data_IF_941620862801
#
_entry.id   IF_941620862801
#
_cell.length_a   1.000
_cell.length_b   1.000
_cell.length_c   1.000
_cell.angle_alpha   90.00
_cell.angle_beta   90.00
_cell.angle_gamma   90.00
#
_symmetry.space_group_name_H-M   'P 1'
#
loop_
_entity.id
_entity.type
_entity.pdbx_description
1 polymer ?
#
# COMPACT_ATOMS: atom_id res chain seq x y z
N UNK A 1 92.05 -6.10 -47.59
CA UNK A 1 92.85 -4.05 -47.83
C UNK A 1 92.24 -4.47 -49.00
N UNK A 2 92.23 -2.70 -49.25
CA UNK A 2 92.29 -1.95 -50.35
C UNK A 2 91.38 -1.83 -51.66
N UNK A 3 91.02 -0.66 -52.02
CA UNK A 3 90.49 -0.82 -53.42
C UNK A 3 91.86 -0.48 -54.35
N UNK A 4 92.00 -0.07 -55.64
CA UNK A 4 91.16 1.18 -56.18
C UNK A 4 90.51 0.86 -57.84
N UNK A 5 89.85 1.91 -57.60
CA UNK A 5 89.35 2.89 -59.15
C UNK A 5 89.63 2.39 -60.37
N UNK A 6 88.02 2.16 -61.51
CA UNK A 6 87.52 3.06 -62.50
C UNK A 6 87.96 2.97 -63.89
N UNK A 7 87.33 2.68 -64.84
CA UNK A 7 86.40 2.50 -65.94
C UNK A 7 87.71 2.88 -67.37
N UNK A 8 86.99 2.93 -68.48
CA UNK A 8 85.36 2.82 -69.22
C UNK A 8 85.15 1.60 -70.59
N UNK A 9 84.05 1.54 -71.02
CA UNK A 9 83.52 1.88 -72.30
C UNK A 9 82.14 1.13 -72.95
N UNK A 10 81.58 1.90 -72.96
CA UNK A 10 80.14 1.95 -73.72
C UNK A 10 79.59 0.34 -74.46
N UNK A 11 78.11 0.27 -74.20
CA UNK A 11 77.20 1.22 -75.17
C UNK A 11 75.80 1.57 -74.59
N UNK A 12 74.96 2.40 -74.89
CA UNK A 12 73.51 2.36 -74.95
C UNK A 12 73.31 2.46 -76.87
N UNK A 13 71.78 1.93 -76.58
CA UNK A 13 70.56 3.03 -76.32
C UNK A 13 69.10 2.42 -75.90
N UNK A 14 68.15 3.25 -75.34
CA UNK A 14 67.43 4.27 -76.06
C UNK A 14 66.54 4.75 -74.99
N UNK A 15 66.64 6.07 -75.27
CA UNK A 15 65.70 6.96 -74.10
C UNK A 15 64.18 6.87 -74.94
N UNK A 16 62.66 6.84 -73.66
CA UNK A 16 61.90 7.52 -73.72
C UNK A 16 61.35 8.23 -72.15
N UNK A 17 61.23 9.88 -72.22
CA UNK A 17 60.73 10.16 -71.03
C UNK A 17 59.64 10.81 -71.31
N UNK A 18 58.19 10.45 -70.92
CA UNK A 18 56.56 11.14 -70.84
C UNK A 18 56.89 11.67 -69.48
N UNK A 19 57.06 13.74 -70.01
CA UNK A 19 56.10 14.15 -68.74
C UNK A 19 54.70 13.95 -68.75
N UNK A 20 54.40 13.73 -67.08
CA UNK A 20 52.72 13.24 -67.10
C UNK A 20 52.24 15.27 -66.22
N UNK A 21 51.46 16.12 -66.51
CA UNK A 21 51.04 17.27 -66.22
C UNK A 21 50.82 17.03 -64.88
N UNK A 22 51.46 17.28 -63.92
CA UNK A 22 51.34 17.58 -62.39
C UNK A 22 49.95 18.29 -61.98
N UNK A 23 49.69 19.20 -62.69
CA UNK A 23 48.15 20.64 -62.65
C UNK A 23 47.13 20.05 -62.80
N UNK A 24 47.07 19.17 -63.83
CA UNK A 24 45.64 18.25 -63.47
C UNK A 24 44.65 17.72 -62.75
N UNK A 25 45.96 16.54 -61.79
CA UNK A 25 45.99 16.06 -60.79
C UNK A 25 45.55 16.78 -59.71
N UNK A 26 46.52 17.66 -59.37
CA UNK A 26 45.84 18.33 -58.29
C UNK A 26 44.20 19.54 -57.83
N UNK A 27 44.21 19.84 -59.40
CA UNK A 27 42.78 20.81 -59.71
C UNK A 27 41.84 19.47 -59.07
N UNK A 28 42.10 18.29 -59.71
CA UNK A 28 40.42 17.27 -59.39
C UNK A 28 40.76 16.18 -58.34
N UNK A 29 41.87 16.31 -57.27
CA UNK A 29 42.01 15.92 -55.86
C UNK A 29 41.47 17.33 -54.83
N UNK A 30 41.24 18.84 -55.38
CA UNK A 30 40.77 19.64 -54.97
C UNK A 30 39.24 20.27 -54.55
N UNK A 31 38.78 19.93 -56.21
CA UNK A 31 37.81 19.60 -56.65
C UNK A 31 36.76 18.42 -55.55
N UNK A 32 37.31 17.21 -55.61
CA UNK A 32 37.22 15.99 -54.87
C UNK A 32 36.75 16.43 -53.33
N UNK A 33 37.74 16.76 -52.94
CA UNK A 33 37.97 17.17 -51.51
C UNK A 33 37.04 17.80 -50.72
N UNK A 34 36.54 19.20 -51.72
CA UNK A 34 35.55 20.40 -51.59
C UNK A 34 34.02 19.33 -51.82
N UNK A 35 34.00 19.10 -52.74
CA UNK A 35 32.51 17.83 -52.75
C UNK A 35 32.39 17.12 -51.36
N UNK A 36 33.81 16.24 -50.89
CA UNK A 36 33.29 15.92 -49.86
C UNK A 36 32.84 16.66 -48.78
N UNK A 37 33.89 17.76 -48.68
CA UNK A 37 33.62 18.44 -47.01
C UNK A 37 31.93 19.07 -47.53
N UNK A 38 31.38 19.20 -48.50
CA UNK A 38 30.37 20.29 -48.52
C UNK A 38 29.16 18.73 -48.55
N UNK A 39 29.34 17.36 -48.81
CA UNK A 39 28.61 16.44 -48.96
C UNK A 39 28.13 16.09 -47.30
N UNK A 40 29.67 16.26 -46.36
CA UNK A 40 29.65 16.36 -45.24
C UNK A 40 28.76 16.85 -44.14
N UNK A 41 28.73 18.19 -44.63
CA UNK A 41 28.10 19.37 -43.93
C UNK A 41 27.08 19.27 -44.24
N UNK A 42 26.41 19.08 -45.32
CA UNK A 42 25.14 18.75 -45.82
C UNK A 42 24.77 17.56 -44.86
N UNK A 43 25.19 16.45 -44.89
CA UNK A 43 24.54 15.20 -44.33
C UNK A 43 24.66 15.67 -42.63
N UNK A 44 25.68 16.45 -42.18
CA UNK A 44 25.57 16.78 -40.85
C UNK A 44 24.31 17.84 -40.63
N UNK A 45 24.00 18.43 -41.74
CA UNK A 45 23.40 19.52 -41.06
C UNK A 45 21.87 19.31 -41.70
N UNK A 46 21.62 17.83 -41.97
CA UNK A 46 20.56 16.87 -42.35
C UNK A 46 20.59 16.06 -41.18
N UNK A 47 21.17 16.01 -40.54
CA UNK A 47 21.48 14.98 -39.51
C UNK A 47 21.21 15.79 -38.01
N UNK A 48 21.48 17.12 -38.32
CA UNK A 48 20.89 17.99 -37.09
C UNK A 48 19.94 18.98 -36.92
N UNK A 49 18.98 18.71 -38.39
CA UNK A 49 17.05 19.04 -38.61
C UNK A 49 17.04 18.24 -38.88
N UNK A 50 16.77 16.22 -38.34
CA UNK A 50 16.22 15.50 -38.39
C UNK A 50 16.40 15.26 -36.51
N UNK A 51 16.03 16.15 -35.25
CA UNK A 51 15.38 15.57 -34.39
C UNK A 51 14.32 15.22 -34.85
N UNK A 52 13.47 14.01 -34.92
CA UNK A 52 12.37 13.37 -34.85
C UNK A 52 11.96 13.73 -33.62
N UNK A 53 11.24 14.44 -33.49
CA UNK A 53 10.39 14.46 -32.16
C UNK A 53 9.51 13.50 -32.28
N UNK A 54 9.97 12.37 -31.15
CA UNK A 54 8.95 11.53 -30.84
C UNK A 54 7.63 11.57 -30.27
N UNK A 55 7.03 12.32 -30.88
CA UNK A 55 5.54 12.67 -30.27
C UNK A 55 5.01 11.49 -29.76
N UNK A 56 5.34 11.34 -28.34
CA UNK A 56 4.57 10.25 -27.80
C UNK A 56 2.77 10.44 -28.08
N UNK A 57 2.27 9.43 -28.32
CA UNK A 57 1.47 8.77 -29.21
C UNK A 57 0.52 9.79 -27.82
N UNK A 58 -1.06 10.57 -28.08
CA UNK A 58 -2.00 11.21 -27.46
C UNK A 58 -2.43 10.35 -26.17
N UNK A 59 -1.98 10.71 -25.36
CA UNK A 59 -1.96 9.65 -23.76
C UNK A 59 -3.95 9.72 -23.63
N UNK A 60 -4.15 8.49 -23.95
CA UNK A 60 -5.59 7.93 -23.86
C UNK A 60 -6.23 7.49 -23.07
N UNK A 61 -7.55 7.85 -22.07
CA UNK A 61 -8.05 7.08 -21.48
C UNK A 61 -8.37 5.68 -21.26
N UNK A 62 -7.99 4.92 -22.06
CA UNK A 62 -8.01 3.60 -21.97
C UNK A 62 -6.85 2.95 -21.37
N UNK A 63 -5.65 3.91 -21.70
CA UNK A 63 -4.25 3.07 -21.19
C UNK A 63 -4.07 3.88 -20.06
N UNK A 64 -4.81 4.92 -19.01
CA UNK A 64 -4.59 5.18 -17.48
C UNK A 64 -5.59 3.97 -17.04
N UNK A 65 -6.85 3.93 -17.67
CA UNK A 65 -7.78 2.92 -17.10
C UNK A 65 -7.41 0.84 -17.13
N UNK A 66 -6.30 1.26 -17.60
CA UNK A 66 -6.14 -0.57 -18.15
C UNK A 66 -5.81 -1.41 -16.96
N UNK A 67 -5.48 -0.43 -15.81
CA UNK A 67 -5.29 -1.48 -14.44
C UNK A 67 -6.49 -1.34 -13.05
N UNK A 68 -7.55 -0.61 -13.77
CA UNK A 68 -8.74 -0.44 -13.29
C UNK A 68 -9.53 -1.75 -13.40
N UNK A 69 -9.50 -1.88 -12.04
CA UNK A 69 -11.30 -3.28 -11.82
C UNK A 69 -12.23 -3.38 -12.28
N UNK A 70 -12.61 -2.08 -12.71
CA UNK A 70 -13.57 -1.49 -13.79
C UNK A 70 -13.48 -0.07 -14.67
N UNK A 71 -12.73 -1.28 -15.84
CA UNK A 71 -12.25 0.00 -16.65
C UNK A 71 -13.32 0.59 -17.62
N UNK A 72 -14.77 0.49 -17.65
CA UNK A 72 -15.50 1.03 -18.43
C UNK A 72 -15.97 2.49 -17.40
N UNK A 73 -16.04 1.83 -16.09
CA UNK A 73 -16.69 3.25 -15.11
C UNK A 73 -15.29 4.32 -15.25
N UNK A 74 -14.00 3.91 -15.21
CA UNK A 74 -12.95 4.69 -15.11
C UNK A 74 -12.87 5.36 -16.28
N UNK A 75 -13.22 4.87 -17.56
CA UNK A 75 -12.75 5.32 -18.74
C UNK A 75 -13.95 6.76 -19.13
N UNK A 76 -14.99 6.68 -18.34
CA UNK A 76 -16.35 7.51 -18.43
C UNK A 76 -15.79 8.72 -17.70
N UNK A 77 -15.37 8.40 -16.26
CA UNK A 77 -14.80 9.59 -15.50
C UNK A 77 -13.10 10.22 -15.75
N UNK A 78 -12.61 9.76 -16.45
CA UNK A 78 -11.27 10.31 -16.76
C UNK A 78 -11.40 10.84 -18.05
N UNK A 79 -12.52 10.14 -19.32
CA UNK A 79 -12.59 10.80 -20.60
C UNK A 79 -13.53 12.73 -20.00
N UNK A 80 -14.59 12.65 -18.75
CA UNK A 80 -14.89 13.78 -18.40
C UNK A 80 -13.76 14.95 -18.11
N UNK A 81 -13.18 14.52 -16.96
CA UNK A 81 -12.34 15.16 -16.66
C UNK A 81 -11.31 15.81 -17.44
N UNK A 82 -11.20 15.29 -18.61
CA UNK A 82 -9.66 15.82 -19.72
C UNK A 82 -10.64 16.69 -20.86
N UNK A 83 -12.06 16.43 -20.98
CA UNK A 83 -12.62 17.37 -21.51
C UNK A 83 -13.15 18.60 -20.86
N UNK A 84 -13.17 18.49 -19.06
CA UNK A 84 -13.42 19.49 -18.58
C UNK A 84 -12.27 20.42 -18.25
N UNK A 85 -10.49 20.21 -18.85
CA UNK A 85 -9.55 20.48 -18.71
C UNK A 85 -9.64 22.10 -19.28
N UNK A 86 -9.02 23.42 -19.07
CA UNK A 86 -9.22 23.99 -19.55
C UNK A 86 -7.98 24.61 -20.32
N UNK A 87 -6.59 23.97 -20.08
CA UNK A 87 -5.42 24.26 -20.51
C UNK A 87 -5.18 23.33 -21.70
N UNK A 88 -4.93 24.32 -23.07
CA UNK A 88 -5.05 23.95 -24.60
C UNK A 88 -3.61 22.70 -24.54
N UNK A 89 -3.59 22.15 -23.47
CA UNK A 89 -2.23 21.23 -23.98
C UNK A 89 -2.69 19.63 -22.91
N UNK A 90 -2.04 18.79 -23.97
CA UNK A 90 -2.55 17.34 -23.44
C UNK A 90 -1.87 17.13 -21.94
N UNK A 91 -3.50 16.83 -20.90
CA UNK A 91 -2.71 16.85 -19.79
C UNK A 91 -2.03 15.71 -19.23
N UNK A 92 -0.85 16.19 -18.45
CA UNK A 92 -0.15 15.02 -17.94
C UNK A 92 -0.91 14.15 -17.17
N UNK A 93 -0.34 12.10 -16.61
CA UNK A 93 -1.09 11.76 -15.97
C UNK A 93 -1.33 12.25 -14.44
N UNK A 94 -0.46 13.20 -13.92
CA UNK A 94 -0.27 13.64 -12.87
C UNK A 94 -1.60 14.70 -12.84
N UNK A 95 -1.18 15.97 -13.40
CA UNK A 95 -3.21 16.89 -14.07
C UNK A 95 -3.92 15.83 -13.60
N UNK A 96 -4.47 15.11 -14.40
CA UNK A 96 -5.56 14.25 -14.14
C UNK A 96 -6.02 13.30 -13.30
N UNK A 97 -4.56 13.11 -12.55
CA UNK A 97 -4.99 12.76 -11.14
C UNK A 97 -5.27 13.21 -10.09
N UNK A 98 -4.48 14.89 -10.27
CA UNK A 98 -5.02 16.01 -9.44
C UNK A 98 -6.64 16.43 -9.36
N UNK A 99 -6.79 16.22 -10.51
CA UNK A 99 -8.15 16.96 -11.59
C UNK A 99 -9.51 15.85 -10.56
N UNK A 100 -8.90 14.58 -10.52
CA UNK A 100 -9.51 13.45 -9.94
C UNK A 100 -9.97 13.64 -8.61
N UNK A 101 -8.80 13.99 -7.99
CA UNK A 101 -8.53 14.06 -6.46
C UNK A 101 -9.75 15.77 -6.02
N UNK A 102 -9.91 16.61 -7.24
CA UNK A 102 -10.34 17.86 -6.22
C UNK A 102 -12.39 17.24 -6.51
N UNK A 103 -12.62 16.68 -7.81
CA UNK A 103 -13.78 16.14 -8.02
C UNK A 103 -14.30 15.10 -7.26
N UNK A 104 -13.48 14.44 -6.66
CA UNK A 104 -13.38 13.15 -5.37
C UNK A 104 -13.94 13.92 -3.96
N UNK A 105 -13.43 15.13 -3.75
CA UNK A 105 -13.89 15.98 -2.89
C UNK A 105 -15.29 16.72 -3.02
N UNK A 106 -15.23 17.64 -4.55
CA UNK A 106 -16.74 17.62 -4.49
C UNK A 106 -17.86 16.49 -4.51
N UNK A 107 -17.37 15.52 -4.98
CA UNK A 107 -18.33 14.10 -4.46
C UNK A 107 -18.42 14.02 -3.10
N UNK A 108 -17.65 14.31 -2.80
CA UNK A 108 -17.69 13.82 -1.07
C UNK A 108 -18.78 15.51 -0.26
N UNK A 109 -18.67 16.73 -0.41
CA UNK A 109 -19.33 17.54 -0.05
C UNK A 109 -20.98 17.43 -0.35
N UNK A 110 -21.54 16.69 -1.91
CA UNK A 110 -22.34 16.46 -1.72
C UNK A 110 -22.86 15.18 -1.34
N UNK A 111 -22.10 14.39 -0.99
CA UNK A 111 -22.39 13.24 -0.23
C UNK A 111 -22.48 13.60 1.40
N UNK A 112 -21.78 14.35 1.67
CA UNK A 112 -21.88 14.77 3.36
C UNK A 112 -23.33 16.02 3.50
N UNK A 113 -23.92 16.84 2.42
CA UNK A 113 -24.75 17.65 2.30
C UNK A 113 -25.86 16.37 2.81
N UNK A 114 -26.11 15.55 1.66
CA UNK A 114 -27.47 14.12 1.61
C UNK A 114 -27.28 13.29 3.04
N UNK A 115 -26.43 13.27 3.76
CA UNK A 115 -25.94 12.51 4.95
C UNK A 115 -26.85 13.44 6.09
N UNK A 116 -26.73 14.79 5.73
CA UNK A 116 -27.01 15.63 7.40
C UNK A 116 -28.48 16.01 6.98
N UNK A 117 -29.37 16.23 5.52
CA UNK A 117 -30.84 16.05 4.75
C UNK A 117 -31.50 14.78 5.65
N UNK A 118 -30.50 13.44 5.22
CA UNK A 118 -31.28 12.49 5.73
C UNK A 118 -31.27 11.79 7.22
N UNK A 119 -30.10 12.50 8.17
CA UNK A 119 -30.09 12.88 9.79
C UNK A 119 -31.53 13.10 10.41
N UNK A 120 -31.56 14.26 9.80
CA UNK A 120 -32.50 15.46 10.31
C UNK A 120 -34.20 14.98 9.75
N UNK A 121 -34.53 13.92 8.14
CA UNK A 121 -35.56 14.10 7.91
C UNK A 121 -36.45 12.71 7.93
N UNK A 122 -35.32 11.55 8.03
CA UNK A 122 -35.44 10.59 7.75
C UNK A 122 -35.42 9.44 8.55
N UNK A 123 -34.18 9.28 9.33
CA UNK A 123 -33.46 8.50 9.79
C UNK A 123 -33.95 8.72 11.57
N UNK A 124 -34.76 7.80 11.80
CA UNK A 124 -35.22 7.94 13.32
C UNK A 124 -34.81 6.43 14.37
N UNK A 125 -34.62 5.99 13.36
CA UNK A 125 -33.63 4.26 14.07
C UNK A 125 -32.56 5.21 14.89
N UNK A 126 -32.55 4.69 15.98
CA UNK A 126 -30.97 4.70 16.67
C UNK A 126 -29.76 4.21 15.76
N UNK A 127 -29.91 2.66 15.77
CA UNK A 127 -28.60 1.97 14.74
C UNK A 127 -28.57 2.75 13.49
N UNK A 128 -29.35 2.96 12.75
CA UNK A 128 -29.45 3.32 11.56
C UNK A 128 -28.72 5.04 12.02
N UNK A 129 -28.73 5.92 12.55
CA UNK A 129 -28.00 6.98 13.22
C UNK A 129 -26.91 7.03 13.38
N UNK A 130 -26.45 5.51 14.32
CA UNK A 130 -25.39 5.39 14.37
C UNK A 130 -24.23 5.23 13.16
N UNK A 131 -24.65 4.21 12.53
CA UNK A 131 -24.58 3.49 11.26
C UNK A 131 -23.66 4.97 10.35
N UNK A 132 -24.51 5.71 10.17
CA UNK A 132 -24.75 7.22 9.35
C UNK A 132 -23.62 7.56 10.21
N UNK A 133 -23.72 8.12 11.22
CA UNK A 133 -22.36 8.68 12.26
C UNK A 133 -20.89 8.26 11.63
N UNK A 134 -20.99 7.12 12.00
CA UNK A 134 -19.36 6.09 11.13
C UNK A 134 -19.18 6.66 9.97
N UNK A 135 -20.40 5.97 8.92
CA UNK A 135 -19.77 6.80 7.39
C UNK A 135 -19.46 8.22 7.44
N UNK A 136 -20.02 9.11 7.95
CA UNK A 136 -19.72 10.26 7.90
C UNK A 136 -18.12 10.44 8.30
N UNK A 137 -18.25 9.92 9.64
CA UNK A 137 -16.52 9.76 10.07
C UNK A 137 -15.55 9.57 9.10
N UNK A 138 -15.81 8.09 8.69
CA UNK A 138 -15.34 7.60 6.84
C UNK A 138 -14.64 8.62 6.14
N UNK A 139 -15.89 9.22 5.80
CA UNK A 139 -15.74 10.04 4.47
C UNK A 139 -15.32 11.36 5.07
N UNK A 140 -14.79 11.90 6.29
CA UNK A 140 -14.30 13.05 7.14
C UNK A 140 -12.54 12.66 6.83
N UNK A 141 -12.23 11.07 7.20
CA UNK A 141 -10.51 10.07 7.14
C UNK A 141 -10.38 10.83 5.81
N UNK A 142 -11.48 9.90 4.62
CA UNK A 142 -11.01 10.09 3.34
C UNK A 142 -11.01 11.23 3.03
N UNK A 143 -11.86 12.52 2.93
CA UNK A 143 -11.43 14.20 2.70
C UNK A 143 -9.81 14.10 2.99
N UNK A 144 -9.33 13.98 4.54
CA UNK A 144 -8.27 14.33 4.85
C UNK A 144 -7.42 13.51 3.94
N UNK A 145 -7.06 12.43 3.55
CA UNK A 145 -6.26 11.54 2.73
C UNK A 145 -6.21 11.94 1.47
N UNK A 146 -7.25 12.54 0.96
CA UNK A 146 -7.77 13.16 -0.82
C UNK A 146 -6.75 13.96 -0.70
N UNK A 147 -6.69 14.96 0.31
CA UNK A 147 -6.00 16.04 0.31
C UNK A 147 -4.56 16.00 0.44
N UNK A 148 -4.18 15.05 1.21
CA UNK A 148 -2.47 15.12 0.99
C UNK A 148 -2.56 13.91 -0.26
N UNK A 149 -3.36 13.48 -0.94
CA UNK A 149 -2.77 12.94 -1.78
C UNK A 149 -2.10 13.48 -3.60
N UNK A 150 -2.24 14.63 -2.79
CA UNK A 150 -2.43 15.93 -4.32
C UNK A 150 -1.65 16.35 -4.44
N UNK A 151 -0.44 16.00 -3.53
CA UNK A 151 0.99 16.72 -2.75
C UNK A 151 1.62 15.37 -2.66
N UNK A 152 1.55 14.37 -2.51
CA UNK A 152 2.34 13.35 -1.88
C UNK A 152 3.25 12.63 -2.93
N UNK A 153 4.12 11.83 -2.48
CA UNK A 153 4.72 11.23 -2.88
C UNK A 153 3.80 9.78 -3.88
N UNK A 154 4.35 9.50 -4.78
CA UNK A 154 3.41 8.47 -5.86
C UNK A 154 2.77 6.92 -4.80
N UNK A 155 3.86 6.63 -3.76
CA UNK A 155 3.57 5.58 -3.14
C UNK A 155 2.69 5.73 -2.06
N UNK A 156 2.75 7.21 -1.32
CA UNK A 156 2.13 7.81 -0.67
C UNK A 156 0.39 7.68 -0.45
N UNK A 157 0.57 8.60 -1.85
CA UNK A 157 -0.67 8.83 -2.66
C UNK A 157 -1.33 7.32 -2.97
N UNK A 158 -0.82 6.41 -3.37
CA UNK A 158 -1.31 5.17 -3.43
C UNK A 158 -1.84 4.53 -2.49
N UNK A 159 -1.39 4.94 -1.27
CA UNK A 159 -1.83 3.77 0.19
C UNK A 159 -2.64 5.03 0.31
N UNK A 160 -2.80 6.01 0.64
CA UNK A 160 -4.02 6.85 1.00
C UNK A 160 -5.40 6.78 0.42
N UNK A 161 -4.94 6.73 -1.42
CA UNK A 161 -6.44 6.60 -2.12
C UNK A 161 -6.49 5.14 -1.92
N UNK A 162 -6.10 3.95 -1.98
CA UNK A 162 -6.66 2.44 -1.46
C UNK A 162 -7.23 2.83 0.04
N UNK A 163 -6.66 3.56 1.24
CA UNK A 163 -7.35 3.46 2.01
C UNK A 163 -8.44 4.31 2.00
N UNK A 164 -8.85 5.48 1.18
CA UNK A 164 -9.78 6.26 1.05
C UNK A 164 -10.94 5.34 0.39
N UNK A 165 -10.43 4.59 -0.77
CA UNK A 165 -11.66 3.67 -1.66
C UNK A 165 -12.25 2.40 -0.38
N UNK A 166 -11.68 2.20 0.57
CA UNK A 166 -11.54 0.84 1.38
C UNK A 166 -12.72 2.08 2.81
N UNK A 167 -12.82 2.86 3.26
CA UNK A 167 -13.48 3.90 3.72
C UNK A 167 -14.73 4.07 2.83
N UNK A 168 -14.91 4.12 2.16
CA UNK A 168 -16.14 4.55 0.92
C UNK A 168 -16.82 3.31 0.96
N UNK A 169 -16.40 1.98 0.87
CA UNK A 169 -16.36 0.82 0.83
C UNK A 169 -17.07 0.29 2.25
N UNK A 170 -16.52 0.65 3.41
CA UNK A 170 -16.59 0.04 4.58
C UNK A 170 -18.28 1.05 5.15
N UNK A 171 -17.91 2.45 4.72
CA UNK A 171 -19.31 3.05 4.99
C UNK A 171 -20.83 2.34 4.54
N UNK A 172 -20.30 2.35 2.84
CA UNK A 172 -21.78 1.78 2.14
C UNK A 172 -22.29 0.50 2.94
N UNK A 173 -21.03 -0.73 3.46
CA UNK A 173 -21.29 -1.99 3.67
C UNK A 173 -22.13 -1.46 5.65
N UNK A 174 -21.57 -0.68 6.05
CA UNK A 174 -22.04 -0.02 7.64
C UNK A 174 -23.54 0.24 7.28
N UNK A 175 -24.08 0.74 6.29
CA UNK A 175 -25.53 1.15 6.15
C UNK A 175 -26.66 0.29 5.48
N UNK A 176 -27.63 0.52 6.28
CA UNK A 176 -28.84 -0.17 5.97
C UNK A 176 -29.92 1.03 6.07
N UNK A 177 -31.16 -0.24 5.08
CA UNK A 177 -32.48 0.35 5.22
C UNK A 177 -32.63 2.03 5.03
N UNK A 178 -32.96 3.17 5.63
CA UNK A 178 -33.24 4.72 4.59
C UNK A 178 -31.75 4.84 4.34
N UNK A 179 -31.01 5.12 5.80
CA UNK A 179 -29.50 5.62 5.29
C UNK A 179 -28.76 5.36 4.62
N UNK A 180 -29.11 3.64 3.54
CA UNK A 180 -28.85 2.97 2.92
C UNK A 180 -28.74 3.59 1.53
N UNK A 181 -30.23 3.66 1.75
CA UNK A 181 -30.93 3.86 0.31
C UNK A 181 -30.69 5.44 -0.50
N UNK A 182 -30.42 6.41 0.57
CA UNK A 182 -29.98 7.55 0.41
C UNK A 182 -28.40 8.02 0.42
N UNK A 183 -27.46 6.93 0.30
CA UNK A 183 -25.99 7.36 0.50
C UNK A 183 -25.71 6.70 -0.50
N UNK A 184 -26.17 5.53 -1.01
CA UNK A 184 -25.67 4.37 -2.02
C UNK A 184 -25.61 4.68 -3.23
N UNK A 185 -26.22 5.83 -3.77
CA UNK A 185 -25.35 6.38 -5.56
C UNK A 185 -24.53 7.02 -4.84
N UNK A 186 -24.42 8.07 -3.81
CA UNK A 186 -22.86 8.69 -3.60
C UNK A 186 -21.63 8.04 -3.05
N UNK A 187 -21.90 7.04 -2.60
CA UNK A 187 -21.10 5.97 -2.13
C UNK A 187 -20.37 5.01 -3.40
N UNK A 188 -21.36 4.46 -3.73
CA UNK A 188 -20.76 3.79 -5.51
C UNK A 188 -19.84 4.93 -6.38
N UNK A 189 -20.52 6.39 -6.39
CA UNK A 189 -19.69 7.03 -7.37
C UNK A 189 -18.56 7.36 -6.53
N UNK A 190 -18.37 8.04 -5.46
CA UNK A 190 -16.96 7.95 -4.61
C UNK A 190 -15.89 7.12 -4.46
N UNK A 191 -16.21 5.65 -4.76
CA UNK A 191 -15.65 4.23 -5.08
C UNK A 191 -15.42 4.32 -6.28
N UNK A 192 -16.02 4.81 -7.38
CA UNK A 192 -15.37 4.88 -8.35
C UNK A 192 -14.54 6.15 -9.05
N UNK A 193 -14.65 7.24 -8.19
CA UNK A 193 -14.02 8.35 -8.82
C UNK A 193 -12.06 7.81 -7.55
N UNK A 194 -12.15 7.20 -6.35
CA UNK A 194 -11.30 6.38 -5.80
C UNK A 194 -10.28 5.60 -6.75
N UNK A 195 -11.35 4.54 -7.25
CA UNK A 195 -10.44 3.14 -8.40
C UNK A 195 -9.80 4.14 -9.14
N UNK A 196 -10.90 4.98 -9.95
CA UNK A 196 -10.33 5.97 -11.36
C UNK A 196 -8.71 6.59 -11.15
N UNK A 197 -8.57 7.24 -9.85
CA UNK A 197 -7.33 7.67 -9.29
C UNK A 197 -6.61 7.28 -9.11
N UNK A 198 -6.87 5.98 -8.48
CA UNK A 198 -5.97 4.74 -8.48
C UNK A 198 -5.02 4.03 -9.80
N UNK A 199 -6.32 4.00 -10.73
CA UNK A 199 -5.49 3.39 -12.28
C UNK A 199 -4.66 4.65 -12.69
N UNK A 200 -5.19 5.88 -12.75
CA UNK A 200 -4.43 7.01 -13.32
C UNK A 200 -3.06 6.89 -12.40
N UNK A 201 -3.40 7.09 -11.59
CA UNK A 201 -1.85 7.27 -10.70
C UNK A 201 -1.20 5.99 -11.01
N UNK A 202 -1.09 4.82 -10.86
CA UNK A 202 -0.25 3.41 -11.63
C UNK A 202 0.36 4.26 -13.12
N UNK A 203 0.07 4.89 -14.09
CA UNK A 203 0.21 5.89 -15.57
C UNK A 203 1.13 6.99 -14.85
N UNK A 204 1.35 7.59 -13.73
CA UNK A 204 1.83 8.54 -13.77
C UNK A 204 3.76 7.56 -13.65
N UNK A 205 4.71 8.44 -14.43
CA UNK A 205 5.69 7.65 -14.43
C UNK A 205 6.43 7.96 -13.25
N UNK A 206 7.77 7.06 -12.57
CA UNK A 206 8.27 6.51 -11.87
C UNK A 206 9.45 8.01 -11.94
N UNK A 207 9.02 8.47 -10.45
CA UNK A 207 10.77 9.58 -10.55
C UNK A 207 12.13 8.71 -10.50
N UNK A 208 13.17 9.36 -11.32
CA UNK A 208 14.76 8.53 -10.53
C UNK A 208 14.68 8.39 -9.31
N UNK A 209 13.61 9.17 -8.30
CA UNK A 209 13.88 8.53 -6.44
C UNK A 209 12.89 7.41 -6.43
N UNK A 210 12.18 7.34 -7.57
CA UNK A 210 11.37 6.28 -7.23
C UNK A 210 11.62 4.78 -7.90
N UNK A 211 12.66 4.31 -7.00
CA UNK A 211 13.04 2.82 -7.49
C UNK A 211 11.90 2.18 -7.06
N UNK A 212 11.18 1.36 -7.90
CA UNK A 212 10.22 0.59 -7.92
C UNK A 212 10.78 -1.22 -7.97
N UNK A 213 12.12 -0.35 -8.44
CA UNK A 213 13.22 -1.55 -8.17
C UNK A 213 14.01 -1.81 -6.32
N UNK A 214 12.78 -1.55 -5.73
CA UNK A 214 13.70 -1.85 -3.96
C UNK A 214 13.13 -3.41 -4.42
N UNK A 215 14.49 -4.01 -5.01
CA UNK A 215 14.81 -5.70 -4.47
C UNK A 215 14.99 -5.51 -2.96
N UNK A 216 14.03 -6.16 -2.46
CA UNK A 216 13.49 -6.03 -0.76
C UNK A 216 14.49 -7.10 -0.62
N UNK A 217 16.24 -6.66 -0.40
CA UNK A 217 17.20 -6.74 0.26
C UNK A 217 16.67 -7.83 1.40
N UNK A 218 16.76 -8.74 1.37
CA UNK A 218 16.45 -9.27 2.82
C UNK A 218 17.46 -9.06 4.16
N UNK A 219 16.92 -8.14 5.01
CA UNK A 219 17.89 -7.60 6.02
C UNK A 219 16.68 -7.29 7.15
N UNK A 220 16.20 -7.63 8.37
CA UNK A 220 16.08 -6.92 9.68
C UNK A 220 16.13 -5.50 9.51
N UNK A 221 15.50 -4.80 8.25
CA UNK A 221 15.38 -3.12 8.50
C UNK A 221 13.99 -2.50 8.94
N UNK A 222 13.94 -1.79 9.69
CA UNK A 222 12.89 -1.13 10.08
C UNK A 222 12.28 -0.55 8.75
N UNK A 223 10.92 -0.17 8.33
CA UNK A 223 10.78 0.84 7.48
C UNK A 223 11.27 2.07 7.49
N UNK A 224 11.60 2.80 6.16
CA UNK A 224 12.33 4.04 5.82
C UNK A 224 11.91 5.30 6.70
N UNK A 225 10.17 5.44 7.27
CA UNK A 225 9.95 6.25 7.70
C UNK A 225 9.95 6.19 9.49
N UNK A 226 9.92 5.17 9.74
CA UNK A 226 10.69 5.18 11.29
C UNK A 226 11.93 5.64 11.57
N UNK A 227 12.42 6.66 12.37
CA UNK A 227 12.99 7.62 13.05
C UNK A 227 14.25 6.58 13.56
N UNK A 228 16.10 6.85 13.04
CA UNK A 228 16.87 6.55 14.53
C UNK A 228 16.79 6.31 15.75
N UNK A 229 15.71 7.22 16.09
CA UNK A 229 15.31 6.82 17.24
C UNK A 229 14.09 6.33 17.84
N UNK A 230 13.03 5.91 17.21
CA UNK A 230 12.14 5.10 17.61
C UNK A 230 12.37 3.80 16.81
N UNK A 231 13.50 3.26 16.17
CA UNK A 231 14.06 2.28 16.16
C UNK A 231 14.87 1.28 17.17
N UNK A 232 15.50 2.62 18.09
CA UNK A 232 16.59 2.09 19.28
C UNK A 232 15.08 2.31 20.20
N UNK A 233 14.50 3.10 20.34
CA UNK A 233 13.07 1.86 20.97
C UNK A 233 12.68 1.00 21.05
N UNK A 234 11.97 1.04 20.17
CA UNK A 234 11.35 -0.30 19.52
C UNK A 234 12.56 -1.61 19.82
N UNK A 235 13.88 -1.60 19.55
CA UNK A 235 14.60 -2.54 20.25
C UNK A 235 14.87 -2.89 21.56
N UNK A 236 14.41 -1.90 22.37
CA UNK A 236 15.04 -1.70 23.93
C UNK A 236 14.11 -3.32 24.34
N UNK A 237 14.87 -3.98 25.42
CA UNK A 237 14.25 -5.53 25.63
C UNK A 237 13.65 -5.16 27.20
N UNK A 238 13.75 -3.76 28.32
CA UNK A 238 13.55 -3.07 29.18
C UNK A 238 12.73 -2.44 29.18
N UNK A 239 11.68 -2.19 29.99
CA UNK A 239 10.26 -1.61 30.07
C UNK A 239 10.71 -0.31 30.87
N UNK A 240 11.98 -0.64 31.90
CA UNK A 240 12.07 0.41 32.88
C UNK A 240 13.32 1.38 32.31
N UNK A 241 13.95 1.16 30.69
CA UNK A 241 14.67 2.22 30.26
C UNK A 241 14.31 3.17 29.42
N UNK A 242 13.02 3.04 29.12
CA UNK A 242 11.71 3.84 28.10
C UNK A 242 11.68 5.16 28.96
N UNK A 243 11.75 6.15 28.45
CA UNK A 243 11.71 7.20 28.99
C UNK A 243 10.08 7.72 28.57
N UNK A 244 9.19 7.19 29.32
CA UNK A 244 7.75 7.68 29.06
C UNK A 244 7.20 9.09 29.45
N UNK A 245 6.55 9.81 28.60
CA UNK A 245 5.80 10.94 28.48
C UNK A 245 4.78 11.05 29.58
N UNK A 246 4.00 9.90 29.87
CA UNK A 246 3.02 9.70 30.48
C UNK A 246 2.89 8.33 30.96
N UNK A 247 2.63 8.13 32.22
CA UNK A 247 2.64 6.68 33.01
C UNK A 247 1.32 6.40 33.27
N UNK A 248 0.60 5.33 33.30
CA UNK A 248 -0.80 4.85 33.35
C UNK A 248 -0.27 3.40 34.43
N UNK A 249 -1.45 3.63 35.50
CA UNK A 249 -1.01 2.55 36.52
C UNK A 249 -2.68 2.37 37.02
N UNK A 250 -3.04 1.22 36.58
CA UNK A 250 -4.39 0.95 37.50
C UNK A 250 -4.40 0.97 38.74
N UNK A 251 -3.62 0.65 39.33
CA UNK A 251 -3.25 1.08 41.04
C UNK A 251 -3.44 2.33 41.70
N UNK A 252 -3.34 3.23 40.69
CA UNK A 252 -3.02 4.54 41.43
C UNK A 252 -1.56 5.38 41.66
N UNK A 253 -0.75 4.28 41.03
CA UNK A 253 0.78 4.61 41.52
C UNK A 253 1.54 5.67 40.30
N UNK A 254 1.08 5.97 39.34
CA UNK A 254 1.41 6.82 38.62
C UNK A 254 0.68 8.00 37.69
N UNK A 255 0.61 8.70 37.17
CA UNK A 255 -0.10 10.08 36.51
C UNK A 255 -1.70 9.85 36.20
N UNK A 256 -1.87 8.60 35.59
CA UNK A 256 -2.59 8.18 35.18
C UNK A 256 -3.30 6.93 35.72
N UNK A 257 -4.48 7.10 35.57
CA UNK A 257 -5.07 5.42 36.21
C UNK A 257 -5.83 4.96 35.06
N UNK A 258 -6.10 5.38 33.82
CA UNK A 258 -6.61 4.91 32.63
C UNK A 258 -6.31 5.47 31.65
N UNK A 259 -5.99 4.41 30.37
CA UNK A 259 -5.41 4.52 29.21
C UNK A 259 -5.85 5.76 28.40
N UNK A 260 -7.10 5.92 28.62
CA UNK A 260 -8.10 7.09 27.76
C UNK A 260 -7.06 8.02 28.31
N UNK A 261 -7.50 8.50 29.97
CA UNK A 261 -6.92 10.07 30.09
C UNK A 261 -5.41 10.35 29.62
N UNK A 262 -4.37 9.26 29.69
CA UNK A 262 -3.04 9.07 28.91
C UNK A 262 -3.50 9.83 27.41
N UNK A 263 -4.39 9.15 26.64
CA UNK A 263 -4.27 9.59 25.42
C UNK A 263 -4.84 10.92 25.18
N UNK A 264 -6.06 11.57 26.32
CA UNK A 264 -6.32 12.46 26.00
C UNK A 264 -5.47 14.06 26.14
N UNK A 265 -4.28 13.48 27.37
CA UNK A 265 -2.68 14.31 27.37
C UNK A 265 -2.34 14.75 26.52
N UNK A 266 -2.01 13.93 25.44
CA UNK A 266 -1.20 14.39 24.33
C UNK A 266 -1.22 15.42 23.65
N UNK A 267 -0.76 16.23 23.39
CA UNK A 267 -0.83 17.27 22.67
C UNK A 267 -1.02 17.13 21.32
N UNK A 268 -1.65 18.36 20.40
CA UNK A 268 -2.11 17.87 18.82
C UNK A 268 -0.91 18.39 18.32
N UNK A 269 -0.83 17.23 16.94
CA UNK A 269 0.01 17.61 15.77
C UNK A 269 1.83 17.65 16.75
N UNK A 270 1.62 16.70 17.43
CA UNK A 270 3.26 16.16 17.78
C UNK A 270 4.40 15.78 16.46
N UNK A 271 5.45 16.29 16.19
CA UNK A 271 6.26 16.04 15.62
C UNK A 271 7.27 15.32 16.11
N UNK A 272 7.19 14.62 17.49
CA UNK A 272 8.54 14.00 18.01
C UNK A 272 7.16 12.66 18.64
N UNK A 273 8.27 11.17 18.81
CA UNK A 273 7.04 10.29 19.34
C UNK A 273 7.03 11.14 20.71
N UNK A 274 5.92 10.74 21.09
CA UNK A 274 5.02 10.69 22.38
C UNK A 274 5.01 9.65 23.25
N UNK A 275 5.36 9.08 24.33
CA UNK A 275 5.31 7.33 24.51
C UNK A 275 4.51 7.60 26.34
N UNK A 276 3.42 6.61 25.66
CA UNK A 276 2.77 6.28 26.87
C UNK A 276 2.93 4.91 27.25
N UNK A 277 4.00 4.92 28.41
CA UNK A 277 3.93 3.36 29.26
C UNK A 277 2.70 3.45 30.09
N UNK A 278 2.43 1.86 29.64
CA UNK A 278 0.86 1.55 30.68
C UNK A 278 1.76 -0.04 30.86
N UNK A 279 1.33 0.54 32.73
CA UNK A 279 1.95 -0.90 33.79
C UNK A 279 1.28 -2.11 33.79
N UNK A 280 1.92 -3.19 34.11
CA UNK A 280 0.93 -4.27 34.23
C UNK A 280 -0.11 -4.32 34.96
N UNK A 281 -1.49 -4.70 34.65
CA UNK A 281 -2.74 -4.44 34.91
C UNK A 281 -3.72 -5.39 33.41
N UNK A 282 -5.09 -5.12 34.05
CA UNK A 282 -6.31 -5.02 33.21
C UNK A 282 -7.20 -3.78 33.31
N UNK A 283 -7.29 -3.46 31.71
CA UNK A 283 -7.48 -2.17 31.90
C UNK A 283 -9.26 -2.33 31.27
N UNK A 284 -10.22 -2.30 32.05
CA UNK A 284 -11.29 -2.28 31.21
C UNK A 284 -11.90 -1.26 30.95
N UNK A 285 -11.61 -0.98 29.52
CA UNK A 285 -11.87 0.24 28.89
C UNK A 285 -11.93 0.73 27.24
N UNK A 286 -12.77 1.22 26.85
CA UNK A 286 -12.66 1.05 25.42
C UNK A 286 -11.99 2.83 25.49
N UNK A 287 -10.98 2.28 24.46
CA UNK A 287 -10.33 3.30 23.89
C UNK A 287 -9.72 4.21 22.57
N UNK A 288 -9.83 5.49 22.18
CA UNK A 288 -9.95 6.30 21.24
C UNK A 288 -8.65 7.55 20.91
N UNK A 289 -7.85 7.03 19.90
CA UNK A 289 -6.54 7.93 19.71
C UNK A 289 -7.43 9.00 18.27
N UNK A 290 -7.88 10.15 18.71
CA UNK A 290 -8.21 11.09 17.35
C UNK A 290 -7.19 11.51 16.28
N UNK A 291 -7.06 12.09 15.18
CA UNK A 291 -6.43 11.77 14.34
C UNK A 291 -5.81 12.83 14.46
N UNK A 292 -6.09 14.13 14.86
CA UNK A 292 -4.53 15.54 15.98
C UNK A 292 -3.83 14.76 16.74
N UNK A 293 -3.91 13.67 17.50
CA UNK A 293 -2.83 12.81 18.39
C UNK A 293 -2.31 11.83 17.19
N UNK A 294 -1.42 12.65 16.50
CA UNK A 294 0.15 12.13 15.69
C UNK A 294 1.14 11.34 16.56
N UNK A 295 1.95 10.57 16.24
CA UNK A 295 3.42 9.91 16.78
C UNK A 295 3.31 9.31 18.36
N UNK A 296 2.19 8.72 18.18
CA UNK A 296 2.18 8.35 20.14
C UNK A 296 2.22 7.17 19.96
N UNK A 297 3.13 6.22 20.51
CA UNK A 297 3.59 5.23 21.17
C UNK A 297 3.18 4.89 22.21
N UNK A 298 2.41 3.54 22.31
CA UNK A 298 1.53 2.87 23.90
C UNK A 298 2.73 1.50 23.89
N UNK A 299 3.50 1.53 25.15
CA UNK A 299 4.30 0.44 25.37
C UNK A 299 3.86 -0.37 26.92
N UNK A 300 3.09 -1.69 26.78
CA UNK A 300 3.20 -2.42 27.94
C UNK A 300 4.41 -2.75 29.08
N UNK A 301 3.96 -3.11 29.79
CA UNK A 301 4.91 -4.38 30.46
C UNK A 301 5.30 -5.56 29.81
N UNK A 302 4.60 -5.98 29.13
CA UNK A 302 4.51 -7.13 28.15
C UNK A 302 3.02 -7.76 27.80
N UNK A 303 2.98 -8.31 26.19
CA UNK A 303 1.63 -8.61 26.23
C UNK A 303 1.02 -9.30 27.06
N UNK A 304 1.08 -9.88 28.24
CA UNK A 304 0.67 -11.20 28.96
C UNK A 304 0.54 -10.56 30.08
N UNK A 305 1.01 -9.23 30.24
CA UNK A 305 0.94 -8.66 31.51
C UNK A 305 0.10 -7.24 31.32
N UNK A 306 0.24 -6.45 30.36
CA UNK A 306 -0.87 -5.09 30.20
C UNK A 306 -1.97 -5.54 29.58
N UNK A 307 -2.92 -5.54 29.46
CA UNK A 307 -3.94 -6.36 28.87
C UNK A 307 -4.79 -4.99 28.86
N UNK A 308 -5.53 -3.96 27.79
CA UNK A 308 -6.70 -3.68 27.29
C UNK A 308 -7.76 -4.12 26.95
N UNK A 309 -9.30 -4.43 28.03
CA UNK A 309 -10.31 -5.27 27.43
C UNK A 309 -11.23 -4.67 27.11
N UNK A 310 -12.26 -4.78 26.25
CA UNK A 310 -13.31 -4.52 26.42
C UNK A 310 -14.46 -5.41 26.03
N UNK A 311 -15.67 -5.23 25.79
CA UNK A 311 -16.95 -5.84 25.03
C UNK A 311 -17.89 -6.03 24.60
N UNK A 312 -17.93 -4.51 23.82
CA UNK A 312 -18.66 -3.74 22.74
C UNK A 312 -19.00 -4.82 21.74
N UNK A 313 -20.22 -4.63 21.00
CA UNK A 313 -20.46 -6.13 20.25
C UNK A 313 -21.80 -5.43 19.19
N UNK A 314 -21.89 -5.86 18.24
CA UNK A 314 -23.50 -5.43 17.54
C UNK A 314 -24.77 -6.43 17.65
N UNK A 315 -25.01 -7.06 18.50
CA UNK A 315 -25.82 -8.09 19.14
C UNK A 315 -26.66 -7.12 19.96
N UNK A 316 -25.74 -5.72 21.00
CA UNK A 316 -25.92 -5.37 21.86
C UNK A 316 -25.96 -4.01 21.29
N UNK A 317 -26.29 -3.72 20.19
CA UNK A 317 -26.24 -2.33 19.96
C UNK A 317 -25.27 -1.55 19.55
N UNK A 318 -23.87 -2.24 19.70
CA UNK A 318 -23.26 -1.24 18.90
C UNK A 318 -22.87 -1.11 17.55
N UNK A 319 -21.94 -0.54 16.14
CA UNK A 319 -21.59 -0.80 14.95
C UNK A 319 -20.66 -1.86 15.39
N UNK A 320 -20.34 -2.46 14.04
CA UNK A 320 -18.67 -2.94 13.91
C UNK A 320 -17.66 -2.15 14.01
N UNK A 321 -17.74 -0.51 13.58
CA UNK A 321 -16.75 0.25 13.56
C UNK A 321 -16.41 0.78 15.17
N UNK A 322 -17.97 0.58 15.94
CA UNK A 322 -17.83 1.51 17.20
C UNK A 322 -17.43 0.21 18.05
N UNK A 323 -17.44 -0.76 18.08
CA UNK A 323 -17.29 -2.30 18.91
C UNK A 323 -15.53 -2.16 19.44
N UNK A 324 -14.64 -1.16 18.65
CA UNK A 324 -13.78 -1.68 18.67
C UNK A 324 -13.14 -1.42 20.36
N UNK A 325 -11.89 -2.20 21.12
CA UNK A 325 -11.82 -1.75 22.29
C UNK A 325 -10.40 -0.72 22.30
N UNK A 326 -9.97 -0.70 21.30
CA UNK A 326 -9.04 0.35 21.05
C UNK A 326 -9.42 1.04 19.21
N UNK A 327 -9.46 2.04 19.51
CA UNK A 327 -9.75 2.94 18.00
C UNK A 327 -8.53 3.55 17.94
N UNK A 328 -7.22 3.90 16.44
CA UNK A 328 -6.88 4.56 16.95
C UNK A 328 -6.13 5.34 15.53
N UNK A 329 -6.53 6.71 15.26
CA UNK A 329 -6.64 7.22 13.79
C UNK A 329 -5.23 8.37 13.69
N UNK A 330 -4.60 8.87 15.10
CA UNK A 330 -3.76 9.47 14.56
C UNK A 330 -2.37 8.61 14.30
N UNK A 331 -2.01 9.47 12.77
CA UNK A 331 -0.53 8.96 12.15
C UNK A 331 0.20 8.64 12.94
N UNK A 332 1.37 7.95 12.53
CA UNK A 332 2.46 7.42 13.25
C UNK A 332 2.31 6.75 14.55
N UNK A 333 1.23 5.87 14.81
CA UNK A 333 0.96 4.89 16.16
C UNK A 333 1.89 3.83 16.01
N UNK A 334 2.04 3.78 17.06
CA UNK A 334 3.15 2.33 17.65
C UNK A 334 2.27 1.86 18.78
N UNK A 335 1.77 0.75 18.66
CA UNK A 335 1.70 -0.41 20.17
C UNK A 335 2.92 -1.31 20.15
N UNK A 336 3.38 -1.77 21.43
CA UNK A 336 4.27 -2.91 21.92
C UNK A 336 3.67 -3.25 23.07
N UNK A 337 4.44 -4.49 23.32
CA UNK A 337 4.22 -4.91 24.56
C UNK A 337 2.86 -5.31 25.58
N UNK A 338 2.19 -5.11 24.72
CA UNK A 338 0.50 -5.19 25.16
C UNK A 338 -0.23 -5.93 24.82
N UNK A 339 -1.67 -6.46 25.07
CA UNK A 339 -2.97 -7.10 24.46
C UNK A 339 -3.81 -6.57 24.42
N UNK A 340 -4.45 -6.16 23.24
CA UNK A 340 -6.18 -5.73 23.06
C UNK A 340 -7.00 -6.62 22.60
N UNK A 341 -7.65 -6.69 23.61
CA UNK A 341 -9.17 -7.97 23.26
C UNK A 341 -10.41 -7.27 23.63
N UNK A 342 -11.24 -8.32 22.77
CA UNK A 342 -12.76 -8.12 23.19
C UNK A 342 -13.32 -9.06 23.35
N UNK A 343 -13.88 -9.09 24.55
CA UNK A 343 -14.21 -10.29 25.36
C UNK A 343 -16.18 -10.41 25.22
N UNK A 344 -16.48 -9.79 24.14
CA UNK A 344 -17.96 -10.00 24.12
C UNK A 344 -18.45 -11.71 23.41
N UNK A 345 -17.58 -12.60 23.02
CA UNK A 345 -18.35 -14.28 23.08
C UNK A 345 -18.26 -14.08 21.12
N UNK A 346 -18.45 -14.84 20.60
CA UNK A 346 -18.92 -15.66 19.27
C UNK A 346 -20.45 -15.45 19.09
N UNK A 347 -21.17 -15.97 20.17
CA UNK A 347 -22.82 -15.39 20.14
C UNK A 347 -23.06 -13.95 20.01
N UNK A 348 -22.19 -12.99 19.62
CA UNK A 348 -22.13 -11.57 20.02
C UNK A 348 -22.26 -10.88 18.67
N UNK A 349 -21.56 -11.65 17.30
CA UNK A 349 -21.21 -11.41 16.24
C UNK A 349 -20.26 -10.49 16.09
N UNK A 350 -19.81 -9.35 15.20
CA UNK A 350 -18.84 -8.34 15.08
C UNK A 350 -18.45 -7.93 16.58
N UNK A 351 -17.38 -7.94 16.94
CA UNK A 351 -16.74 -7.62 18.17
C UNK A 351 -15.50 -6.93 18.25
N UNK A 352 -14.92 -5.49 17.83
CA UNK A 352 -13.39 -5.07 17.23
C UNK A 352 -12.40 -5.38 18.25
N UNK A 353 -11.33 -5.91 18.39
CA UNK A 353 -10.28 -5.62 19.39
C UNK A 353 -9.85 -4.44 18.84
N UNK A 354 -9.19 -4.37 17.85
CA UNK A 354 -8.25 -3.27 17.83
C UNK A 354 -8.98 -2.70 16.13
N UNK A 355 -8.85 -1.29 16.14
CA UNK A 355 -9.23 -0.55 14.74
C UNK A 355 -7.36 0.17 14.63
N UNK A 356 -7.37 0.48 13.47
CA UNK A 356 -6.38 1.05 13.36
C UNK A 356 -6.85 1.98 11.99
N UNK A 357 -6.69 2.94 11.87
CA UNK A 357 -6.60 4.28 10.72
C UNK A 357 -5.56 5.14 10.73
N UNK A 358 -4.79 4.74 11.37
CA UNK A 358 -3.60 5.50 10.84
C UNK A 358 -2.37 5.35 10.52
N UNK A 359 -2.23 6.11 9.27
CA UNK A 359 -0.74 6.03 8.52
C UNK A 359 0.45 6.25 9.15
N UNK A 360 1.56 5.33 8.47
CA UNK A 360 2.91 4.84 9.20
C UNK A 360 2.28 4.19 10.69
N UNK A 361 1.37 3.51 10.65
CA UNK A 361 1.35 2.92 11.63
C UNK A 361 2.36 1.35 11.67
N UNK A 362 3.03 1.51 13.05
CA UNK A 362 3.72 -0.17 13.06
C UNK A 362 2.68 -0.71 13.57
N UNK A 363 2.54 -1.95 13.04
CA UNK A 363 2.01 -2.92 13.80
C UNK A 363 3.42 -3.45 14.08
N UNK A 364 4.04 -4.35 15.04
CA UNK A 364 4.34 -5.69 15.27
C UNK A 364 4.38 -6.85 14.39
N UNK A 365 5.32 -7.65 13.92
CA UNK A 365 5.44 -8.61 12.96
C UNK A 365 4.12 -9.37 13.17
N UNK A 366 3.24 -9.31 11.94
CA UNK A 366 2.23 -10.16 11.51
C UNK A 366 2.14 -11.67 11.13
N UNK A 367 1.17 -12.52 11.69
CA UNK A 367 1.94 -13.90 11.44
C UNK A 367 0.35 -14.41 10.80
N UNK A 368 0.40 -15.88 10.21
CA UNK A 368 -0.84 -16.55 9.62
C UNK A 368 -1.22 -17.10 11.11
N UNK A 369 -1.01 -17.34 11.79
CA UNK A 369 -1.28 -17.75 12.82
C UNK A 369 -0.32 -18.53 13.79
N UNK A 370 -0.75 -18.89 15.42
CA UNK A 370 0.26 -19.89 16.30
C UNK A 370 -0.61 -20.56 16.93
N UNK A 371 0.01 -22.07 17.11
CA UNK A 371 -1.01 -23.06 18.03
C UNK A 371 -1.06 -22.94 19.21
N UNK A 372 -2.29 -22.55 19.29
CA UNK A 372 -2.92 -22.60 20.64
C UNK A 372 -2.94 -23.79 21.62
N UNK A 373 -3.44 -25.14 20.85
CA UNK A 373 -3.59 -26.60 20.83
C UNK A 373 -2.89 -27.71 20.32
N UNK A 374 -2.06 -28.52 20.84
CA UNK A 374 -1.28 -29.37 20.48
C UNK A 374 -1.47 -29.99 18.78
N UNK A 375 -2.77 -29.95 18.81
CA UNK A 375 -3.16 -30.54 17.14
C UNK A 375 -4.04 -29.28 16.10
N UNK A 376 -3.69 -28.18 16.51
CA UNK A 376 -3.58 -26.74 15.76
C UNK A 376 -4.15 -27.02 14.19
N UNK A 377 -4.89 -26.62 13.95
CA UNK A 377 -4.47 -27.06 11.95
C UNK A 377 -5.05 -26.02 10.88
N UNK A 378 -4.38 -25.15 10.40
CA UNK A 378 -5.16 -24.02 9.67
C UNK A 378 -4.73 -23.81 8.46
N UNK A 379 -5.08 -24.00 7.56
CA UNK A 379 -4.21 -23.74 5.81
C UNK A 379 -5.27 -22.40 5.31
N UNK A 380 -4.02 -21.58 4.69
CA UNK A 380 -4.77 -20.64 3.80
C UNK A 380 -4.58 -20.47 2.48
N UNK A 381 -5.29 -20.87 1.23
CA UNK A 381 -5.36 -21.49 0.36
C UNK A 381 -5.72 -20.46 -0.53
N UNK A 382 -5.50 -20.36 -1.70
CA UNK A 382 -5.80 -19.05 -3.19
C UNK A 382 -6.04 -17.77 -2.50
N UNK A 383 -5.28 -17.26 -1.54
CA UNK A 383 -5.82 -16.17 -1.18
C UNK A 383 -4.53 -14.91 -1.44
N UNK A 384 -4.74 -13.83 -1.01
CA UNK A 384 -4.17 -12.39 -1.43
C UNK A 384 -3.11 -12.28 -0.14
N UNK A 385 -2.23 -12.47 -0.06
CA UNK A 385 -1.23 -12.11 1.10
C UNK A 385 -0.08 -10.50 1.18
N UNK A 386 -0.37 -9.38 1.83
CA UNK A 386 0.04 -8.20 1.74
C UNK A 386 1.85 -8.97 2.75
N UNK A 387 2.32 -7.51 2.43
CA UNK A 387 3.88 -7.62 2.82
C UNK A 387 3.88 -7.71 4.23
N UNK A 388 2.46 -6.90 5.03
CA UNK A 388 2.58 -6.79 6.04
C UNK A 388 3.11 -7.92 7.05
N UNK A 389 2.50 -9.31 6.46
CA UNK A 389 2.72 -10.75 6.90
C UNK A 389 4.52 -11.04 6.95
N UNK A 390 4.92 -11.33 8.22
CA UNK A 390 6.33 -11.79 8.26
C UNK A 390 6.76 -13.16 7.63
N UNK A 391 8.16 -12.97 7.44
CA UNK A 391 8.10 -14.12 6.56
C UNK A 391 8.16 -15.17 6.74
N UNK A 392 8.71 -15.73 8.03
CA UNK A 392 8.51 -16.76 9.22
C UNK A 392 7.07 -17.31 8.76
N UNK A 393 6.13 -16.29 8.47
CA UNK A 393 4.93 -16.41 8.31
C UNK A 393 3.80 -17.30 9.42
N UNK A 394 4.10 -17.75 10.25
CA UNK A 394 3.70 -18.41 11.49
C UNK A 394 4.61 -18.32 13.14
N UNK A 395 3.88 -17.95 13.76
CA UNK A 395 4.57 -18.16 15.36
C UNK A 395 4.31 -18.91 16.13
N UNK A 396 5.13 -18.92 16.99
CA UNK A 396 5.35 -20.25 18.42
C UNK A 396 4.33 -19.71 19.27
N UNK A 397 3.60 -20.62 19.83
CA UNK A 397 2.56 -19.99 21.02
C UNK A 397 3.74 -20.27 22.32
N UNK A 398 4.39 -21.35 22.89
CA UNK A 398 5.34 -21.15 23.66
C UNK A 398 6.44 -22.51 23.21
N UNK A 399 8.13 -22.07 22.74
CA UNK A 399 9.04 -22.79 22.58
C UNK A 399 8.79 -24.01 21.39
N UNK A 400 8.76 -25.05 21.64
CA UNK A 400 8.44 -26.31 20.74
C UNK A 400 6.87 -26.74 20.88
N UNK A 401 6.15 -26.32 21.72
CA UNK A 401 4.62 -26.57 21.98
C UNK A 401 3.66 -27.11 20.75
N UNK A 402 3.73 -27.99 20.25
CA UNK A 402 2.69 -28.34 19.03
C UNK A 402 3.06 -27.74 17.90
N UNK A 403 4.74 -28.03 17.89
CA UNK A 403 5.39 -27.73 16.21
C UNK A 403 5.52 -29.05 15.35
N UNK A 404 5.45 -29.85 16.30
CA UNK A 404 5.45 -31.44 15.51
C UNK A 404 3.83 -31.88 15.22
N UNK A 405 3.05 -31.49 15.93
CA UNK A 405 1.80 -32.32 15.87
C UNK A 405 0.66 -31.16 15.36
N UNK A 406 1.03 -29.86 14.78
CA UNK A 406 -0.27 -29.10 14.48
C UNK A 406 -0.12 -29.34 12.75
N UNK A 407 -0.52 -29.00 12.07
CA UNK A 407 -0.98 -28.71 10.59
C UNK A 407 -1.39 -27.62 9.91
N UNK A 408 -0.56 -26.97 9.81
CA UNK A 408 -0.32 -25.31 9.27
C UNK A 408 -0.20 -25.79 7.50
N UNK A 409 -0.93 -25.01 6.90
CA UNK A 409 -0.81 -25.39 5.27
C UNK A 409 -0.97 -23.63 4.54
N UNK A 410 -0.07 -23.94 3.65
CA UNK A 410 -0.37 -22.93 2.49
C UNK A 410 -0.07 -23.24 1.19
N UNK A 411 -1.30 -23.17 0.05
CA UNK A 411 -1.50 -23.18 -1.16
C UNK A 411 -1.82 -22.37 -1.99
N UNK A 412 -1.28 -22.28 -3.46
CA UNK A 412 -1.44 -21.11 -4.34
C UNK A 412 -1.47 -19.78 -3.60
N UNK A 413 -1.05 -19.44 -2.66
CA UNK A 413 -1.75 -17.94 -2.39
C UNK A 413 -0.29 -16.96 -3.07
N UNK A 414 -0.88 -15.64 -3.29
CA UNK A 414 -0.27 -14.74 -4.22
C UNK A 414 -0.14 -13.68 -3.48
N UNK A 415 0.99 -12.75 -3.79
CA UNK A 415 1.03 -11.28 -2.87
C UNK A 415 2.54 -11.51 -2.75
N UNK A 416 2.89 -9.90 -2.25
CA UNK A 416 4.07 -9.99 -1.70
C UNK A 416 4.52 -10.64 -0.60
N UNK A 417 3.16 -10.65 0.17
CA UNK A 417 3.68 -11.67 1.86
C UNK A 417 3.57 -13.33 1.46
N UNK A 418 3.08 -13.92 0.39
CA UNK A 418 2.93 -14.98 -0.08
C UNK A 418 3.92 -15.77 -0.40
N UNK A 419 5.19 -15.61 -0.40
CA UNK A 419 6.48 -15.89 -0.24
C UNK A 419 6.83 -17.04 0.98
N UNK A 420 6.76 -18.70 0.34
CA UNK A 420 7.45 -19.20 1.19
C UNK A 420 8.52 -19.49 1.73
N UNK A 421 9.82 -18.63 1.21
CA UNK A 421 10.91 -19.11 1.05
C UNK A 421 11.82 -18.77 2.77
N UNK A 422 11.23 -17.76 3.19
CA UNK A 422 11.69 -17.40 4.58
C UNK A 422 10.73 -17.99 5.73
N UNK A 423 9.66 -18.94 5.37
CA UNK A 423 8.93 -19.43 6.22
C UNK A 423 9.37 -20.39 7.31
N UNK A 424 8.84 -20.41 8.33
CA UNK A 424 9.39 -21.62 9.77
C UNK A 424 9.54 -23.38 9.23
N UNK A 425 10.61 -23.68 9.67
CA UNK A 425 10.85 -25.16 9.15
C UNK A 425 10.33 -25.90 10.28
N UNK A 426 8.86 -26.31 10.79
CA UNK A 426 8.25 -26.41 11.93
C UNK A 426 7.95 -28.17 10.95
N UNK A 427 7.96 -29.25 11.59
CA UNK A 427 7.40 -30.37 10.86
C UNK A 427 6.29 -30.25 10.71
N UNK A 428 5.29 -29.41 11.52
CA UNK A 428 3.67 -29.51 10.77
C UNK A 428 3.21 -28.69 10.36
N UNK A 429 4.73 -28.08 9.42
CA UNK A 429 4.47 -26.61 8.48
C UNK A 429 4.69 -27.29 7.41
N UNK A 430 3.68 -26.79 6.54
CA UNK A 430 3.44 -27.54 4.95
C UNK A 430 3.35 -26.66 3.67
N UNK A 431 4.60 -26.40 2.63
CA UNK A 431 4.59 -25.92 1.18
C UNK A 431 3.30 -26.79 0.53
N UNK A 432 1.86 -27.02 0.43
CA UNK A 432 1.30 -27.96 -0.51
C UNK A 432 1.28 -27.62 -1.49
N UNK A 433 2.01 -28.84 -2.24
CA UNK A 433 2.10 -28.62 -3.80
C UNK A 433 0.90 -29.69 -4.77
N UNK A 434 0.42 -30.57 -3.55
CA UNK A 434 -0.32 -31.90 -4.47
C UNK A 434 -2.23 -31.09 -3.95
N UNK A 435 -2.22 -30.87 -4.79
CA UNK A 435 -4.16 -30.35 -5.07
C UNK A 435 -4.97 -31.54 -4.24
N UNK A 436 -4.28 -32.58 -4.51
CA UNK A 436 -4.89 -33.90 -3.24
C UNK A 436 -5.26 -33.37 -1.76
N UNK A 437 -4.03 -32.84 -1.75
CA UNK A 437 -3.76 -31.98 0.02
C UNK A 437 -4.87 -31.30 0.48
N UNK A 438 -4.74 -30.29 -0.52
CA UNK A 438 -6.09 -28.65 -0.42
C UNK A 438 -7.38 -29.15 -0.83
N UNK A 439 -7.56 -30.22 -1.58
CA UNK A 439 -8.70 -30.30 -1.88
C UNK A 439 -9.72 -30.84 -0.11
N UNK A 440 -8.53 -31.27 0.48
CA UNK A 440 -9.49 -32.11 1.76
C UNK A 440 -9.83 -30.60 2.51
N UNK A 441 -9.13 -29.77 2.10
CA UNK A 441 -9.80 -28.23 2.80
C UNK A 441 -10.92 -27.23 1.97
N UNK A 442 -11.53 -27.85 1.45
CA UNK A 442 -11.91 -27.49 -0.12
C UNK A 442 -14.14 -27.54 0.97
N UNK A 443 -14.71 -26.32 0.28
CA UNK A 443 -16.37 -26.65 0.74
C UNK A 443 -16.97 -28.40 0.77
N UNK A 444 -16.56 -29.01 -0.08
CA UNK A 444 -17.06 -30.09 -0.29
C UNK A 444 -16.95 -31.42 0.65
N UNK A 445 -14.89 -31.01 0.91
CA UNK A 445 -14.26 -32.47 1.76
C UNK A 445 -14.71 -31.79 3.24
N UNK A 446 -14.00 -30.38 3.61
CA UNK A 446 -13.97 -30.09 4.88
C UNK A 446 -15.63 -30.11 5.77
N UNK A 447 -16.45 -29.26 5.00
CA UNK A 447 -17.78 -28.91 5.85
C UNK A 447 -18.81 -29.63 4.77
N UNK A 448 -18.75 -30.33 4.01
CA UNK A 448 -20.44 -31.13 3.35
C UNK A 448 -21.02 -30.49 2.78
N UNK A 449 -20.53 -29.07 2.45
CA UNK A 449 -21.54 -27.92 1.84
C UNK A 449 -21.97 -27.92 1.28
N UNK A 450 -21.87 -29.31 -0.17
CA UNK A 450 -22.77 -29.37 -0.90
C UNK A 450 -23.96 -29.85 -0.57
N UNK A 451 -24.40 -30.37 0.70
CA UNK A 451 -25.55 -31.07 0.96
C UNK A 451 -26.64 -29.81 1.78
N UNK A 452 -26.10 -28.61 1.63
CA UNK A 452 -26.76 -27.50 2.71
C UNK A 452 -26.68 -26.20 2.57
N UNK A 453 -25.45 -26.25 1.87
CA UNK A 453 -25.26 -24.42 1.08
C UNK A 453 -26.06 -24.22 0.49
N UNK A 454 -26.70 -25.20 -0.98
CA UNK A 454 -27.26 -25.06 -1.69
C UNK A 454 -29.12 -24.54 -1.40
N UNK A 455 -29.26 -24.51 -0.20
CA UNK A 455 -30.97 -24.69 0.26
C UNK A 455 -30.66 -23.16 0.95
N UNK A 456 -29.52 -22.25 1.08
CA UNK A 456 -29.01 -20.95 1.86
C UNK A 456 -29.32 -19.96 0.87
N UNK A 457 -28.95 -20.34 -0.78
CA UNK A 457 -29.28 -19.27 -1.33
C UNK A 457 -27.92 -18.67 -1.62
N UNK A 458 -26.83 -18.98 -0.85
CA UNK A 458 -25.52 -18.11 -1.04
C UNK A 458 -25.23 -18.81 -2.11
N UNK A 459 -23.72 -17.85 -2.82
CA UNK A 459 -23.19 -18.29 -4.07
C UNK A 459 -21.66 -18.85 -3.37
N UNK A 460 -21.31 -20.29 -3.90
CA UNK A 460 -19.81 -21.23 -3.01
C UNK A 460 -19.33 -21.65 -3.98
N UNK A 461 -18.37 -21.90 -4.13
CA UNK A 461 -17.63 -23.05 -4.84
C UNK A 461 -17.25 -24.32 -4.08
N UNK A 462 -17.72 -25.52 -4.51
CA UNK A 462 -17.52 -26.41 -3.78
C UNK A 462 -16.11 -27.47 -3.36
N UNK A 463 -15.15 -26.54 -4.39
CA UNK A 463 -13.44 -27.09 -4.87
C UNK A 463 -12.35 -26.46 -4.98
N UNK A 464 -11.79 -26.91 -5.31
CA UNK A 464 -10.38 -25.83 -5.67
C UNK A 464 -10.31 -24.55 -7.17
#
# INVERSE_FOLDING_TARGET
MAAPTTEPLLSSPATHTTRLPCKALLLTLSLATVVCLTALVTIQLMTTTTTTTTMNPPLQPSDLCAKSPNPTSCHAIVSQVMLTSTENHHPTPLQIFRSLLHNSLVQLDAAAASAADSHLRLIKEPKQQSALADCMQLLQLSRDRIVSSGDAARTDARTWMSAVLTNHATCLDGLDGAAKSAMQAHLESLKAYASASLAVLHAVPSSEHDNDDDVVKPVATFPSWLSHRDRKLLEMTSPNAIQANAVVAADGSATFKTVQAAMDSVPNGNKNRYVIYVKKGVYKENVSLGKKKTNVMIVGDGMDATVITGSLNVVDGSTTFNSSTLAAVGDGLILQDLKIENTAGPQKHQAVALRVGADRSGSIPSYLGRPWKAYSRTVVMQSYIDSHINSKGWLEWDREFALKTLFYGEYQNRGPGAGTGGRVKWPGYHVITDASTAKAFTVASLIQGGSWLKETGVAFAEGL
#
